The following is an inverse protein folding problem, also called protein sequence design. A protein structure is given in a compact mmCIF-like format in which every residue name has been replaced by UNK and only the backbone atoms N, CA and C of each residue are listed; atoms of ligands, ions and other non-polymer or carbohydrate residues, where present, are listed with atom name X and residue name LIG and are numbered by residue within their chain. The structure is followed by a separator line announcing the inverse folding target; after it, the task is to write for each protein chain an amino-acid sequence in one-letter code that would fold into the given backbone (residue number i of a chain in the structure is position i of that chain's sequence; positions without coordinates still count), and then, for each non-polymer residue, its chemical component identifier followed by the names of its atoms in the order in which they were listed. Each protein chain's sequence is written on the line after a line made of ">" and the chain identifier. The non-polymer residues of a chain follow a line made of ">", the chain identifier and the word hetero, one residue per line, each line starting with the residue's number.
data_IF_257368038288
#
_entry.id   IF_257368038288
#
_cell.length_a   1.000
_cell.length_b   1.000
_cell.length_c   1.000
_cell.angle_alpha   90.00
_cell.angle_beta   90.00
_cell.angle_gamma   90.00
#
_symmetry.space_group_name_H-M   'P 1'
#
loop_
_entity.id
_entity.type
_entity.pdbx_description
1 polymer ?
#
# COMPACT_ATOMS: atom_id res chain seq x y z
N UNK A 1 20.03 33.66 23.70
CA UNK A 1 21.19 32.49 23.50
C UNK A 1 20.55 31.50 22.47
N UNK A 2 19.36 31.82 21.91
CA UNK A 2 19.01 30.91 20.32
C UNK A 2 19.43 30.75 19.16
N UNK A 3 20.53 31.89 18.63
CA UNK A 3 21.52 31.91 17.52
C UNK A 3 22.57 31.25 17.64
N UNK A 4 23.23 30.32 18.65
CA UNK A 4 24.06 29.37 18.76
C UNK A 4 23.91 28.07 18.20
N UNK A 5 22.57 28.00 19.12
CA UNK A 5 22.07 26.23 18.68
C UNK A 5 21.65 25.88 17.25
N UNK A 6 21.12 27.13 16.81
CA UNK A 6 20.88 27.24 15.18
C UNK A 6 21.84 26.85 14.02
N UNK A 7 23.31 27.57 14.62
CA UNK A 7 24.61 27.86 14.10
C UNK A 7 25.19 26.35 13.88
N UNK A 8 25.36 25.62 15.35
CA UNK A 8 25.66 24.22 15.84
C UNK A 8 24.69 23.35 14.95
N UNK A 9 23.49 23.25 14.77
CA UNK A 9 22.52 22.19 14.05
C UNK A 9 22.54 22.18 12.48
N UNK A 10 22.67 23.61 12.07
CA UNK A 10 23.34 23.70 9.98
C UNK A 10 24.48 23.18 10.40
N UNK A 11 25.32 23.48 11.06
CA UNK A 11 26.44 22.69 10.67
C UNK A 11 26.81 21.67 10.63
N UNK A 12 26.00 21.05 11.77
CA UNK A 12 25.95 19.47 11.93
C UNK A 12 25.72 18.49 10.71
N UNK A 13 24.44 19.33 10.34
CA UNK A 13 23.36 18.82 8.79
C UNK A 13 24.34 19.00 7.88
N UNK A 14 25.09 20.07 7.29
CA UNK A 14 26.23 19.95 6.21
C UNK A 14 27.24 19.11 6.69
N UNK A 15 27.91 18.67 7.65
CA UNK A 15 28.71 17.81 7.75
C UNK A 15 28.57 16.18 7.42
N UNK A 16 27.00 16.22 7.88
CA UNK A 16 26.31 14.54 7.84
C UNK A 16 25.95 14.59 6.25
N UNK A 17 25.49 15.49 5.60
CA UNK A 17 25.44 15.74 4.03
C UNK A 17 26.73 15.30 3.25
N UNK A 18 27.55 16.05 3.88
CA UNK A 18 28.83 15.60 3.19
C UNK A 18 29.08 14.04 3.83
N UNK A 19 29.22 13.19 4.39
CA UNK A 19 29.49 12.33 5.07
C UNK A 19 28.11 11.28 4.17
N UNK A 20 27.62 11.63 4.39
CA UNK A 20 25.84 10.76 4.37
C UNK A 20 24.91 11.55 2.88
N UNK A 21 25.42 11.86 1.73
CA UNK A 21 24.93 12.69 0.36
C UNK A 21 23.57 12.58 0.34
N UNK A 22 22.65 13.07 0.18
CA UNK A 22 21.21 12.69 0.15
C UNK A 22 20.85 11.54 -1.37
N UNK A 23 20.62 11.32 -1.23
CA UNK A 23 20.48 9.36 -2.48
C UNK A 23 18.80 9.06 -2.88
N UNK A 24 19.21 8.66 -4.02
CA UNK A 24 17.92 8.71 -4.77
C UNK A 24 17.46 7.22 -3.98
N UNK A 25 16.05 7.39 -3.83
CA UNK A 25 15.52 6.73 -2.73
C UNK A 25 15.48 4.71 -3.55
N UNK A 26 15.40 5.32 -5.34
CA UNK A 26 15.40 3.72 -5.68
C UNK A 26 16.76 3.23 -6.54
N UNK A 27 17.64 4.20 -6.63
CA UNK A 27 18.74 3.84 -7.47
C UNK A 27 19.86 4.08 -6.20
N UNK A 28 19.62 4.86 -5.54
CA UNK A 28 20.83 5.85 -4.68
C UNK A 28 22.07 6.25 -5.60
N UNK A 29 21.78 6.80 -6.90
CA UNK A 29 22.46 8.14 -7.34
C UNK A 29 22.52 9.30 -6.40
N UNK A 30 23.57 10.18 -6.34
CA UNK A 30 23.55 11.26 -5.57
C UNK A 30 22.27 12.40 -5.85
N UNK A 31 21.67 12.81 -4.55
CA UNK A 31 20.54 13.85 -5.06
C UNK A 31 21.34 15.50 -4.14
N UNK A 32 20.50 16.84 -4.46
CA UNK A 32 20.26 17.38 -4.14
C UNK A 32 19.43 17.44 -2.29
N UNK A 33 18.38 16.65 -2.63
CA UNK A 33 17.50 17.03 -1.61
C UNK A 33 17.20 15.18 -1.06
N UNK A 34 17.04 15.06 0.20
CA UNK A 34 16.77 13.32 0.74
C UNK A 34 15.29 13.00 0.48
N UNK A 35 14.94 11.55 0.39
CA UNK A 35 13.36 11.02 0.30
C UNK A 35 12.74 11.70 -0.80
N UNK A 36 14.11 11.94 -1.77
CA UNK A 36 13.18 11.52 -3.61
C UNK A 36 13.99 10.89 -4.57
N UNK A 37 13.23 10.86 -5.57
CA UNK A 37 13.65 10.04 -6.50
C UNK A 37 14.47 11.41 -7.79
N UNK A 38 15.83 10.56 -8.13
CA UNK A 38 16.32 11.08 -9.28
C UNK A 38 15.18 11.12 -10.87
N UNK A 39 15.84 12.26 -11.74
CA UNK A 39 15.11 12.39 -13.07
C UNK A 39 14.59 11.39 -13.54
N UNK A 40 16.03 10.22 -14.11
CA UNK A 40 15.06 8.74 -14.94
C UNK A 40 14.52 7.62 -13.99
N UNK A 41 14.70 7.86 -11.93
CA UNK A 41 13.95 6.69 -11.39
C UNK A 41 12.46 7.41 -11.78
N UNK A 42 12.42 8.44 -11.05
CA UNK A 42 10.64 9.41 -11.27
C UNK A 42 10.24 9.28 -12.45
N UNK A 43 10.57 9.17 -14.04
CA UNK A 43 10.07 9.15 -15.24
C UNK A 43 9.89 7.71 -15.24
N UNK A 44 10.65 6.56 -14.65
CA UNK A 44 10.30 5.31 -14.81
C UNK A 44 8.73 4.87 -14.11
N UNK A 45 8.20 5.96 -13.19
CA UNK A 45 6.76 5.58 -12.45
C UNK A 45 5.73 5.55 -13.24
N UNK A 46 4.91 4.78 -13.44
CA UNK A 46 4.14 4.27 -14.48
C UNK A 46 2.30 4.58 -13.09
N UNK A 47 2.01 6.30 -13.19
CA UNK A 47 0.55 6.16 -12.46
C UNK A 47 -0.25 5.59 -12.80
N UNK A 48 -1.50 5.21 -11.91
CA UNK A 48 -2.53 4.44 -12.80
C UNK A 48 -3.73 5.97 -12.38
N UNK A 49 -4.22 6.25 -13.56
CA UNK A 49 -4.96 7.38 -13.63
C UNK A 49 -6.53 6.92 -14.42
N UNK A 50 -7.22 7.65 -14.54
CA UNK A 50 -8.44 7.25 -15.48
C UNK A 50 -8.10 7.28 -16.78
N UNK A 51 -8.57 6.38 -17.88
CA UNK A 51 -9.91 5.14 -17.39
C UNK A 51 -9.14 4.00 -16.67
N UNK A 52 -10.17 3.56 -16.27
CA UNK A 52 -9.67 2.67 -15.21
C UNK A 52 -11.01 1.53 -14.56
N UNK A 53 -10.92 0.41 -14.22
CA UNK A 53 -12.30 -0.43 -14.17
C UNK A 53 -12.53 0.18 -12.91
N UNK A 54 -13.93 0.61 -12.75
CA UNK A 54 -14.52 1.08 -11.40
C UNK A 54 -13.97 0.45 -9.95
N UNK A 55 -14.48 -0.89 -10.41
CA UNK A 55 -14.03 -2.28 -9.35
C UNK A 55 -12.59 -2.56 -8.99
N UNK A 56 -11.93 -2.71 -9.72
CA UNK A 56 -10.49 -3.40 -9.34
C UNK A 56 -9.55 -2.21 -9.61
N UNK A 57 -9.84 -1.29 -10.35
CA UNK A 57 -8.88 0.18 -10.65
C UNK A 57 -7.39 -0.29 -11.50
N UNK A 58 -8.00 -1.41 -12.25
CA UNK A 58 -7.05 -1.87 -13.36
C UNK A 58 -7.08 -0.84 -14.94
N UNK A 59 -6.59 -0.27 -15.31
CA UNK A 59 -5.83 0.75 -16.10
C UNK A 59 -6.46 -0.02 -17.71
N UNK A 60 -7.40 0.95 -18.00
CA UNK A 60 -8.20 0.47 -19.99
C UNK A 60 -6.99 0.99 -20.62
N UNK A 61 -6.92 0.31 -22.18
CA UNK A 61 -6.04 1.00 -22.58
C UNK A 61 -6.51 2.22 -23.83
N UNK A 62 -7.51 2.07 -23.66
CA UNK A 62 -8.79 3.25 -24.04
C UNK A 62 -10.30 3.47 -23.06
N UNK A 63 -10.69 4.46 -23.82
CA UNK A 63 -12.22 4.92 -23.34
C UNK A 63 -12.81 3.55 -23.39
N UNK A 64 -13.10 2.93 -22.68
CA UNK A 64 -13.83 1.31 -22.94
C UNK A 64 -15.76 1.98 -22.52
N UNK A 65 -16.31 2.75 -22.26
CA UNK A 65 -17.43 3.38 -21.94
C UNK A 65 -17.39 3.50 -20.44
N UNK A 66 -18.75 4.14 -19.84
CA UNK A 66 -19.49 4.37 -18.64
C UNK A 66 -19.33 3.37 -17.87
N UNK A 67 -20.19 1.86 -18.03
CA UNK A 67 -20.24 0.91 -17.35
C UNK A 67 -19.18 -0.12 -17.43
N UNK A 68 -18.36 -0.15 -18.18
CA UNK A 68 -17.23 -0.85 -18.31
C UNK A 68 -16.40 -1.18 -17.20
N UNK A 69 -16.17 -3.05 -16.94
CA UNK A 69 -15.21 -3.96 -15.95
C UNK A 69 -14.53 -4.21 -16.91
N UNK A 70 -13.01 -4.83 -16.08
CA UNK A 70 -12.21 -5.64 -16.83
C UNK A 70 -12.79 -6.64 -16.35
N UNK A 71 -12.16 -7.96 -17.37
CA UNK A 71 -12.53 -9.11 -17.80
C UNK A 71 -12.25 -9.51 -15.94
N UNK A 72 -10.54 -9.01 -15.11
CA UNK A 72 -11.21 -10.05 -14.24
C UNK A 72 -12.02 -9.55 -12.81
N UNK A 73 -12.87 -8.55 -12.83
CA UNK A 73 -13.52 -7.88 -12.38
C UNK A 73 -15.07 -9.05 -12.75
N UNK A 74 -15.43 -9.12 -13.65
CA UNK A 74 -16.43 -10.05 -14.75
C UNK A 74 -16.17 -11.13 -13.89
N UNK A 75 -15.27 -11.96 -14.21
CA UNK A 75 -15.10 -13.70 -14.48
C UNK A 75 -15.00 -14.13 -12.02
N UNK A 76 -13.96 -12.86 -11.48
CA UNK A 76 -14.03 -13.07 -10.07
C UNK A 76 -14.29 -11.98 -9.70
N UNK A 77 -15.94 -11.64 -9.13
CA UNK A 77 -16.40 -10.86 -8.63
C UNK A 77 -15.75 -10.28 -7.27
N UNK A 78 -14.71 -9.29 -6.74
CA UNK A 78 -14.68 -8.98 -5.71
C UNK A 78 -15.28 -9.13 -4.42
N UNK A 79 -15.23 -9.42 -2.90
CA UNK A 79 -16.02 -9.33 -1.91
C UNK A 79 -16.11 -7.70 -1.37
N UNK A 80 -15.28 -6.61 -1.91
CA UNK A 80 -14.99 -5.25 -1.57
C UNK A 80 -15.92 -4.63 -2.81
N UNK A 81 -15.64 -3.46 -2.52
CA UNK A 81 -16.08 -2.52 -3.54
C UNK A 81 -15.35 -1.61 -4.42
N UNK A 82 -14.39 -1.30 -4.43
CA UNK A 82 -13.05 -0.96 -4.55
C UNK A 82 -12.18 -1.05 -4.23
N UNK A 83 -11.20 -1.02 -5.50
CA UNK A 83 -9.59 -1.04 -5.29
C UNK A 83 -9.03 0.22 -6.21
N UNK A 84 -7.59 0.96 -5.68
CA UNK A 84 -6.81 1.38 -6.01
C UNK A 84 -5.59 1.27 -5.49
N UNK A 85 -5.28 1.58 -6.67
CA UNK A 85 -3.40 1.41 -6.61
C UNK A 85 -2.85 2.61 -6.94
N UNK A 86 -1.90 3.49 -6.36
CA UNK A 86 -1.56 4.57 -7.01
C UNK A 86 -0.40 4.05 -8.50
N UNK A 87 0.39 2.84 -8.48
CA UNK A 87 1.04 2.81 -9.61
C UNK A 87 1.14 1.43 -10.05
N UNK A 88 1.37 1.37 -11.61
CA UNK A 88 2.03 0.15 -11.87
C UNK A 88 2.67 -0.23 -11.49
N UNK A 89 3.08 -1.57 -11.18
CA UNK A 89 4.40 -2.32 -10.90
C UNK A 89 5.19 -2.39 -12.28
N UNK A 90 6.37 -1.97 -12.15
CA UNK A 90 7.48 -1.81 -12.83
C UNK A 90 8.79 -1.73 -11.84
N UNK A 91 10.17 -1.79 -12.81
CA UNK A 91 11.14 -2.16 -12.60
C UNK A 91 11.67 -0.99 -10.97
N UNK A 92 11.54 0.67 -11.05
CA UNK A 92 11.07 1.49 -9.98
C UNK A 92 10.14 1.19 -9.12
N UNK A 93 9.01 1.15 -9.27
CA UNK A 93 8.10 0.28 -8.05
C UNK A 93 8.42 -0.66 -7.55
N UNK A 94 9.26 -1.90 -8.33
CA UNK A 94 9.59 -3.16 -7.90
C UNK A 94 11.16 -3.14 -6.79
N UNK A 95 12.01 -2.11 -7.22
CA UNK A 95 12.82 -1.62 -6.25
C UNK A 95 12.40 -0.79 -5.09
N UNK A 96 11.49 0.13 -5.10
CA UNK A 96 11.23 0.54 -4.11
C UNK A 96 10.07 -0.49 -3.15
N UNK A 97 9.89 -0.97 -3.32
CA UNK A 97 9.06 -2.37 -2.34
C UNK A 97 9.86 -3.40 -1.80
N UNK A 98 10.84 -3.56 -2.38
CA UNK A 98 12.27 -4.16 -2.46
C UNK A 98 12.51 -3.49 -1.11
N UNK A 99 13.39 -2.45 -1.35
CA UNK A 99 14.00 -1.95 -0.51
C UNK A 99 13.14 -1.52 0.73
N UNK A 100 11.70 -1.36 0.86
CA UNK A 100 11.01 -1.27 1.67
C UNK A 100 10.61 -2.61 2.48
N UNK A 101 10.62 -3.96 1.84
CA UNK A 101 10.53 -5.07 2.60
C UNK A 101 11.77 -5.48 3.09
N UNK A 102 12.91 -5.35 2.68
CA UNK A 102 13.79 -5.78 3.15
C UNK A 102 15.52 -4.71 3.31
N UNK A 103 15.15 -3.35 3.32
CA UNK A 103 15.98 -2.88 3.27
C UNK A 103 16.35 -1.63 4.70
N UNK A 104 15.02 -1.75 5.68
CA UNK A 104 14.75 -0.82 6.65
C UNK A 104 14.93 0.35 6.33
N UNK A 105 14.07 0.67 4.93
CA UNK A 105 13.79 1.83 4.57
C UNK A 105 12.42 2.77 5.04
N UNK A 106 12.23 2.81 6.22
CA UNK A 106 11.26 3.32 6.88
C UNK A 106 10.55 4.79 6.30
N UNK A 107 11.51 5.78 5.59
CA UNK A 107 11.12 6.76 5.32
C UNK A 107 10.42 6.38 3.49
N UNK A 108 10.59 5.58 2.92
CA UNK A 108 9.57 5.40 1.97
C UNK A 108 8.05 5.10 2.16
N UNK A 109 7.78 5.01 3.41
CA UNK A 109 6.47 5.31 3.79
C UNK A 109 5.75 6.46 3.30
N UNK A 110 6.47 7.87 4.02
CA UNK A 110 6.26 9.30 3.36
C UNK A 110 5.83 9.33 1.71
N UNK A 111 7.38 8.75 0.81
CA UNK A 111 7.31 9.20 -0.49
C UNK A 111 5.56 8.00 -1.21
N UNK A 112 5.61 7.17 -0.81
CA UNK A 112 4.87 5.97 -0.98
C UNK A 112 3.28 6.62 -0.73
N UNK A 113 2.74 6.78 0.63
CA UNK A 113 1.67 7.15 0.89
C UNK A 113 1.05 8.24 0.68
N UNK A 114 2.67 9.32 -0.01
CA UNK A 114 1.52 10.63 -0.58
C UNK A 114 1.06 10.13 -1.89
N UNK A 115 1.24 9.65 -2.62
CA UNK A 115 0.81 8.98 -4.05
C UNK A 115 0.02 8.38 -3.77
N UNK A 116 -0.50 7.33 -2.40
CA UNK A 116 -1.47 6.69 -2.32
C UNK A 116 -2.62 7.84 -2.24
N UNK A 117 -2.21 8.50 -1.01
CA UNK A 117 -3.31 9.85 -0.98
C UNK A 117 -3.94 10.10 -1.92
N UNK A 118 -2.75 10.84 -2.91
CA UNK A 118 -4.17 11.30 -4.95
C UNK A 118 -4.26 9.95 -4.85
N UNK A 119 -4.27 8.66 -4.79
CA UNK A 119 -4.99 7.64 -5.99
C UNK A 119 -6.71 7.17 -5.25
N UNK A 120 -6.39 7.69 -3.74
CA UNK A 120 -7.64 7.36 -2.90
C UNK A 120 -8.62 8.03 -2.76
N UNK A 121 -8.43 9.23 -3.26
CA UNK A 121 -9.49 10.99 -3.27
C UNK A 121 -10.78 10.62 -2.84
N UNK A 122 -11.20 9.45 -3.64
CA UNK A 122 -12.35 9.43 -3.35
C UNK A 122 -13.00 8.52 -2.12
N UNK A 123 -12.30 7.73 -1.52
CA UNK A 123 -12.39 7.46 -0.64
C UNK A 123 -12.55 8.32 1.04
N UNK A 124 -11.83 9.39 1.02
CA UNK A 124 -11.60 10.32 1.98
C UNK A 124 -13.34 10.84 2.87
N UNK A 125 -13.82 11.51 1.65
CA UNK A 125 -15.45 12.11 2.11
C UNK A 125 -16.06 10.99 3.08
N UNK A 126 -16.00 9.57 3.28
CA UNK A 126 -16.70 9.12 3.97
C UNK A 126 -16.05 8.74 5.14
N UNK A 127 -15.13 9.81 5.27
CA UNK A 127 -14.21 9.47 6.64
C UNK A 127 -14.03 7.70 7.19
N UNK A 128 -13.80 7.20 6.15
CA UNK A 128 -13.29 5.77 6.07
C UNK A 128 -11.92 5.17 7.35
N UNK A 129 -12.59 3.97 8.27
CA UNK A 129 -11.54 3.62 9.36
C UNK A 129 -9.83 3.10 8.31
N UNK A 130 -8.99 3.54 8.40
CA UNK A 130 -7.88 2.83 7.52
C UNK A 130 -7.12 1.67 8.29
N UNK A 131 -7.12 0.60 7.50
CA UNK A 131 -6.70 -1.01 8.65
C UNK A 131 -5.95 -1.53 7.81
N UNK A 132 -4.66 -1.43 7.95
CA UNK A 132 -3.54 -1.93 7.50
C UNK A 132 -3.59 -3.36 7.40
N UNK A 133 -2.55 -4.34 6.43
CA UNK A 133 -2.83 -5.58 6.10
C UNK A 133 -2.22 -6.20 6.89
N UNK A 134 -2.56 -7.30 8.03
CA UNK A 134 -1.47 -7.84 9.28
C UNK A 134 -0.86 -8.81 8.25
N UNK A 135 0.89 -8.71 8.72
CA UNK A 135 1.72 -9.67 8.71
C UNK A 135 1.18 -10.98 10.21
N UNK A 136 1.69 -11.84 9.78
CA UNK A 136 1.96 -12.69 11.12
C UNK A 136 3.01 -12.23 11.59
N UNK A 137 3.07 -12.97 12.87
CA UNK A 137 4.42 -12.30 14.02
C UNK A 137 5.68 -13.30 13.56
N UNK A 138 6.16 -14.20 12.95
CA UNK A 138 7.23 -14.42 12.99
C UNK A 138 7.56 -13.66 11.28
N UNK A 139 6.83 -12.83 10.42
CA UNK A 139 7.29 -12.26 9.45
C UNK A 139 7.28 -10.77 10.20
N UNK A 140 6.83 -10.18 11.05
CA UNK A 140 7.28 -9.08 11.82
C UNK A 140 8.48 -9.17 12.31
N UNK A 141 9.10 -10.55 12.96
CA UNK A 141 10.48 -10.60 13.38
C UNK A 141 11.10 -10.66 12.70
N UNK A 142 11.24 -11.27 11.74
CA UNK A 142 12.00 -11.33 10.34
C UNK A 142 12.51 -9.65 9.75
N UNK A 143 11.15 -9.26 9.22
CA UNK A 143 11.41 -7.91 8.50
C UNK A 143 11.09 -6.85 9.46
N UNK A 144 11.08 -6.71 10.98
CA UNK A 144 11.08 -5.57 11.83
C UNK A 144 9.99 -4.34 12.08
N UNK A 145 9.43 -4.20 10.78
CA UNK A 145 7.88 -3.71 11.00
C UNK A 145 7.09 -4.35 9.78
N UNK A 146 5.74 -3.54 9.72
CA UNK A 146 4.90 -4.29 8.96
C UNK A 146 4.58 -2.85 7.99
N UNK A 147 4.85 -2.94 6.12
CA UNK A 147 4.99 -2.08 5.03
C UNK A 147 3.19 -1.00 5.97
N UNK A 148 2.65 -1.85 5.57
CA UNK A 148 1.18 -1.72 5.32
C UNK A 148 0.48 -1.09 6.52
N UNK A 149 1.15 -0.99 7.77
CA UNK A 149 1.10 -0.25 9.03
C UNK A 149 1.78 1.14 8.64
N UNK A 150 2.74 0.98 7.99
CA UNK A 150 3.94 2.52 8.21
C UNK A 150 2.92 3.30 7.03
N UNK A 151 2.57 2.79 5.67
CA UNK A 151 1.22 3.24 4.79
C UNK A 151 0.49 3.89 5.48
N UNK A 152 -0.54 3.01 5.91
CA UNK A 152 -1.46 3.43 6.84
C UNK A 152 -1.45 4.52 8.29
N UNK A 153 -0.35 4.50 8.68
CA UNK A 153 0.06 5.86 9.44
C UNK A 153 0.52 7.16 8.95
N UNK A 154 1.00 7.24 7.94
CA UNK A 154 1.55 8.29 7.15
C UNK A 154 0.14 8.44 6.45
N UNK A 155 -0.80 7.91 5.75
CA UNK A 155 -2.06 7.85 5.09
C UNK A 155 -2.82 8.75 6.54
N UNK A 156 -2.85 8.16 7.35
CA UNK A 156 -3.75 8.77 8.72
C UNK A 156 -3.53 10.38 8.82
N UNK A 157 -2.43 10.41 9.05
CA UNK A 157 -1.56 11.79 9.27
C UNK A 157 -1.54 13.20 7.79
N UNK A 158 -1.63 12.12 6.93
CA UNK A 158 -1.64 13.14 5.25
C UNK A 158 -3.29 13.49 5.68
N UNK A 159 -4.33 12.25 5.86
CA UNK A 159 -6.13 12.64 5.30
C UNK A 159 -6.58 13.04 6.96
N UNK A 160 -6.24 12.66 8.04
CA UNK A 160 -6.81 13.01 9.03
C UNK A 160 -7.54 11.84 9.68
N UNK A 161 -7.62 11.05 9.05
CA UNK A 161 -8.51 9.72 8.98
C UNK A 161 -7.78 9.06 10.33
N UNK A 162 -8.63 8.03 10.79
CA UNK A 162 -8.36 7.10 11.95
C UNK A 162 -7.93 5.77 11.76
N UNK A 163 -6.66 5.74 12.09
CA UNK A 163 -5.91 4.39 11.51
C UNK A 163 -6.09 3.02 12.89
N UNK A 164 -6.62 1.95 12.40
CA UNK A 164 -7.02 0.88 13.26
C UNK A 164 -6.12 -0.52 12.57
N UNK A 165 -5.02 -0.53 13.82
CA UNK A 165 -4.12 -1.29 13.37
C UNK A 165 -4.39 -2.98 14.02
N UNK A 166 -5.25 -2.70 14.75
CA UNK A 166 -5.52 -3.73 15.90
C UNK A 166 -7.12 -4.78 15.46
N UNK A 167 -7.91 -3.94 14.37
CA UNK A 167 -8.98 -4.73 14.14
C UNK A 167 -8.75 -5.79 13.74
N UNK A 168 -7.74 -6.57 12.31
CA UNK A 168 -7.03 -7.39 11.65
C UNK A 168 -6.29 -7.96 12.37
N UNK A 169 -6.49 -9.11 13.04
CA UNK A 169 -4.96 -10.03 13.36
C UNK A 169 -4.38 -11.32 12.41
N UNK A 170 -3.31 -11.03 12.06
CA UNK A 170 -3.63 -12.92 11.01
C UNK A 170 -2.72 -13.66 12.38
N UNK A 171 -3.24 -14.82 12.57
CA UNK A 171 -2.75 -15.69 13.65
C UNK A 171 -2.63 -16.59 13.05
N UNK A 172 -2.32 -17.09 12.00
CA UNK A 172 -2.05 -18.38 10.97
C UNK A 172 -0.87 -17.56 10.43
N UNK A 173 0.18 -18.49 10.56
CA UNK A 173 1.67 -18.33 9.39
C UNK A 173 1.31 -19.13 7.89
N UNK A 174 1.18 -18.67 6.91
CA UNK A 174 1.31 -19.30 5.64
C UNK A 174 2.15 -19.54 4.43
N UNK A 175 2.25 -19.99 3.70
CA UNK A 175 3.40 -19.90 2.90
C UNK A 175 3.98 -18.38 2.05
N UNK A 176 5.26 -18.22 1.75
CA UNK A 176 5.06 -16.89 0.64
C UNK A 176 4.41 -17.18 -0.18
N UNK A 177 3.85 -16.14 -0.93
CA UNK A 177 3.29 -16.58 -2.00
C UNK A 177 3.50 -16.30 -3.47
N UNK A 178 5.06 -16.04 -3.19
CA UNK A 178 6.01 -16.47 -4.35
C UNK A 178 6.19 -17.62 -4.52
N UNK A 179 5.85 -18.33 -6.18
CA UNK A 179 5.74 -19.33 -6.21
C UNK A 179 4.44 -20.06 -6.93
N UNK A 180 3.38 -19.60 -5.77
CA UNK A 180 1.56 -19.48 -5.76
C UNK A 180 1.31 -19.58 -6.89
N UNK A 181 0.45 -20.51 -7.76
CA UNK A 181 -0.71 -20.08 -8.49
C UNK A 181 -1.66 -19.12 -8.12
N UNK A 182 -2.37 -18.46 -8.32
CA UNK A 182 -3.52 -17.72 -7.52
C UNK A 182 -4.69 -18.37 -6.98
N UNK A 183 -4.92 -19.45 -7.13
CA UNK A 183 -5.49 -20.50 -5.75
C UNK A 183 -5.28 -20.88 -5.07
N UNK A 184 -3.89 -21.01 -5.38
CA UNK A 184 -2.76 -21.57 -4.51
C UNK A 184 -2.82 -20.30 -3.42
N UNK A 185 -2.56 -19.40 -3.79
CA UNK A 185 -2.75 -18.16 -2.84
C UNK A 185 -3.63 -17.68 -2.23
N UNK A 186 -4.96 -18.16 -2.94
CA UNK A 186 -6.31 -18.08 -2.09
C UNK A 186 -6.42 -19.19 -0.95
N UNK A 187 -5.89 -20.61 -1.29
CA UNK A 187 -6.20 -21.39 -0.44
C UNK A 187 -5.12 -21.23 1.03
N UNK A 188 -3.76 -20.77 0.29
CA UNK A 188 -2.57 -20.29 1.44
C UNK A 188 -3.07 -19.67 2.76
N UNK A 189 -4.47 -18.50 2.15
CA UNK A 189 -4.96 -17.30 3.49
C UNK A 189 -5.99 -17.49 4.12
N UNK A 190 -6.63 -18.75 3.13
CA UNK A 190 -7.98 -19.11 4.23
C UNK A 190 -7.87 -19.25 5.23
N UNK A 191 -8.75 -18.89 6.05
CA UNK A 191 -8.80 -18.96 7.95
C UNK A 191 -8.08 -17.97 8.17
N UNK A 192 -6.95 -17.53 7.93
CA UNK A 192 -5.73 -17.08 8.31
C UNK A 192 -6.03 -15.64 9.51
N UNK A 193 -7.27 -14.75 9.25
CA UNK A 193 -7.49 -13.83 9.55
C UNK A 193 -8.49 -13.84 10.37
N UNK A 194 -8.41 -13.39 11.88
CA UNK A 194 -9.63 -12.96 12.76
C UNK A 194 -10.06 -11.56 13.32
N UNK A 195 -10.99 -11.20 13.72
CA UNK A 195 -11.08 -9.78 14.27
C UNK A 195 -11.11 -9.94 15.32
N UNK A 196 -10.32 -8.36 15.99
CA UNK A 196 -10.87 -8.03 16.99
C UNK A 196 -12.10 -8.64 18.07
N UNK A 197 -12.14 -8.69 19.23
CA UNK A 197 -13.38 -8.84 19.80
C UNK A 197 -14.20 -8.26 19.97
N UNK A 198 -14.08 -7.21 20.68
CA UNK A 198 -14.57 -5.53 20.24
C UNK A 198 -14.95 -4.95 18.92
N UNK A 199 -14.78 -6.14 17.42
CA UNK A 199 -14.81 -5.46 15.76
C UNK A 199 -15.87 -4.69 15.87
N UNK A 200 -17.31 -5.52 16.30
CA UNK A 200 -18.50 -4.96 16.06
C UNK A 200 -18.84 -3.71 16.72
N UNK A 201 -18.20 -3.69 17.79
CA UNK A 201 -18.39 -1.94 18.14
C UNK A 201 -17.36 -0.94 17.75
N UNK A 202 -16.45 -1.25 17.48
CA UNK A 202 -15.25 -0.38 16.60
C UNK A 202 -15.66 -0.13 15.24
N UNK A 203 -16.42 -1.06 14.55
CA UNK A 203 -17.02 -0.99 13.28
C UNK A 203 -17.87 -0.05 12.92
N UNK A 204 -19.03 -0.96 13.76
CA UNK A 204 -20.60 0.34 14.01
C UNK A 204 -21.27 0.23 12.49
N UNK A 205 -20.89 -0.06 11.55
CA UNK A 205 -20.96 -0.10 10.05
C UNK A 205 -20.45 1.20 9.66
N UNK A 206 -18.74 1.18 9.97
CA UNK A 206 -18.25 2.37 9.28
C UNK A 206 -17.45 1.53 8.23
N UNK A 207 -16.85 2.88 6.99
CA UNK A 207 -16.76 2.26 6.24
C UNK A 207 -15.33 1.86 6.46
N UNK A 208 -14.40 1.46 5.96
CA UNK A 208 -13.15 0.62 5.95
C UNK A 208 -12.37 0.75 4.56
N UNK A 209 -11.30 1.45 4.64
CA UNK A 209 -9.65 1.17 3.93
C UNK A 209 -9.12 0.34 4.00
N UNK A 210 -9.00 -0.65 3.48
CA UNK A 210 -7.37 -1.78 3.85
C UNK A 210 -6.58 -1.14 2.86
N UNK A 211 -5.19 -0.91 3.76
CA UNK A 211 -4.38 -0.28 2.85
C UNK A 211 -2.86 -1.75 2.80
N UNK A 212 -2.55 -1.64 2.19
CA UNK A 212 -1.59 -2.66 1.53
C UNK A 212 -0.55 -2.03 0.63
N UNK A 213 0.57 -2.75 0.24
CA UNK A 213 1.34 -1.98 -0.02
C UNK A 213 1.64 -2.69 -2.38
N UNK A 214 1.24 -3.78 -2.27
CA UNK A 214 0.90 -4.44 -3.88
C UNK A 214 0.04 -5.58 -3.78
N UNK A 215 -0.98 -4.96 -4.77
CA UNK A 215 -1.85 -5.96 -4.80
C UNK A 215 -1.41 -6.51 -6.48
N UNK A 216 -1.82 -8.23 -5.76
CA UNK A 216 -1.79 -9.03 -6.92
C UNK A 216 -2.64 -9.46 -7.36
N UNK A 217 -3.07 -11.13 -6.92
CA UNK A 217 -4.82 -11.69 -7.12
C UNK A 217 -5.70 -11.42 -5.78
N UNK A 218 -5.43 -10.21 -5.53
CA UNK A 218 -6.24 -9.97 -4.03
C UNK A 218 -6.27 -10.85 -3.34
N UNK A 219 -5.94 -11.95 -3.39
CA UNK A 219 -5.94 -13.01 -2.19
C UNK A 219 -6.14 -12.74 -1.07
N UNK A 220 -5.13 -12.05 0.02
CA UNK A 220 -4.93 -11.53 0.79
C UNK A 220 -6.39 -10.27 1.40
N UNK A 221 -6.78 -9.84 0.77
CA UNK A 221 -7.47 -8.43 1.12
C UNK A 221 -8.93 -9.10 0.76
N UNK A 222 -9.21 -9.62 -0.44
CA UNK A 222 -10.52 -11.01 -0.51
C UNK A 222 -10.54 -11.32 0.84
N UNK A 223 -9.70 -12.14 1.35
CA UNK A 223 -9.73 -12.64 2.90
C UNK A 223 -10.09 -11.95 4.03
N UNK A 224 -9.32 -10.67 4.45
CA UNK A 224 -9.63 -9.48 5.32
C UNK A 224 -11.29 -9.16 4.80
N UNK A 225 -11.38 -8.60 3.83
CA UNK A 225 -12.94 -7.75 3.51
C UNK A 225 -13.70 -9.33 3.63
N UNK A 226 -13.99 -10.29 3.79
CA UNK A 226 -15.07 -11.28 4.18
C UNK A 226 -14.89 -11.21 5.83
N UNK A 227 -13.76 -11.11 6.32
CA UNK A 227 -13.57 -11.22 8.16
C UNK A 227 -14.94 -9.75 8.10
N UNK A 228 -13.83 -8.24 7.79
CA UNK A 228 -14.75 -7.21 8.13
C UNK A 228 -16.02 -7.33 7.83
N UNK A 229 -16.75 -7.28 6.60
CA UNK A 229 -18.26 -7.78 6.12
C UNK A 229 -19.03 -8.25 7.78
N UNK A 230 -18.73 -9.63 8.12
CA UNK A 230 -19.13 -10.41 9.29
C UNK A 230 -18.87 -10.02 10.47
N UNK A 231 -17.70 -8.98 10.42
CA UNK A 231 -17.87 -8.19 11.93
C UNK A 231 -18.57 -7.03 11.53
N UNK A 232 -19.40 -6.68 10.72
CA UNK A 232 -20.39 -5.80 11.07
C UNK A 232 -19.75 -4.18 10.15
N UNK A 233 -18.69 -4.46 9.36
CA UNK A 233 -17.97 -3.16 8.59
C UNK A 233 -18.98 -2.76 7.59
N UNK A 234 -19.31 -1.51 6.86
CA UNK A 234 -19.89 -1.28 6.16
C UNK A 234 -19.11 -1.56 4.72
N UNK A 235 -19.33 -0.25 3.98
CA UNK A 235 -18.44 -0.05 3.05
C UNK A 235 -16.73 -0.70 3.07
N UNK A 236 -16.46 -1.55 2.27
CA UNK A 236 -14.98 -1.97 2.48
C UNK A 236 -13.54 -1.87 0.85
N UNK A 237 -13.64 -0.99 0.96
CA UNK A 237 -12.69 -0.39 -0.09
C UNK A 237 -11.10 -0.67 0.32
N UNK A 238 -9.89 -0.67 -0.81
CA UNK A 238 -8.55 -0.87 -1.20
C UNK A 238 -7.91 -0.56 -1.60
N UNK A 239 -6.63 -0.25 -0.57
CA UNK A 239 -5.85 0.96 -1.44
C UNK A 239 -4.50 0.38 -1.43
N UNK A 240 -3.35 0.53 -2.19
CA UNK A 240 -2.46 -0.08 -2.46
C UNK A 240 -1.42 0.63 -2.99
N UNK A 241 -0.09 0.82 -2.99
CA UNK A 241 0.60 1.95 -3.67
C UNK A 241 0.79 1.07 -4.95
N UNK A 242 1.11 0.10 -4.90
CA UNK A 242 1.23 -0.64 -6.12
C UNK A 242 0.27 -1.91 -6.96
N UNK A 243 -0.22 -1.80 -8.40
CA UNK A 243 -0.35 -3.45 -8.41
C UNK A 243 0.41 -3.62 -9.70
N UNK A 244 0.19 -5.18 -9.99
CA UNK A 244 0.44 -6.00 -11.23
C UNK A 244 -0.56 -5.30 -12.31
N UNK A 245 -0.34 -5.03 -13.46
CA UNK A 245 -1.19 -4.61 -14.78
C UNK A 245 -0.59 -5.91 -15.81
N UNK A 246 -1.14 -6.19 -16.36
CA UNK A 246 -0.42 -7.30 -17.37
C UNK A 246 -0.64 -6.55 -18.65
N UNK A 247 0.62 -5.63 -18.50
CA UNK A 247 0.63 -5.18 -20.15
C UNK A 247 1.23 -6.24 -21.02
N UNK A 248 1.56 -6.47 -21.85
CA UNK A 248 1.76 -7.55 -22.81
C UNK A 248 3.22 -7.94 -23.05
N UNK A 249 4.21 -7.20 -21.98
CA UNK A 249 5.70 -7.49 -21.35
C UNK A 249 6.09 -7.80 -20.77
N UNK A 250 5.37 -8.38 -20.03
CA UNK A 250 6.07 -9.58 -18.63
C UNK A 250 6.64 -10.61 -19.12
N UNK A 251 7.30 -11.48 -19.63
CA UNK A 251 7.48 -13.08 -19.65
C UNK A 251 7.59 -13.53 -18.22
N UNK A 252 6.35 -14.56 -18.41
CA UNK A 252 5.68 -15.77 -16.82
C UNK A 252 7.01 -16.33 -16.78
#
# INVERSE_FOLDING_TARGET
>A
MDRLGQGLGRLGLVLLDQLYPPACIACSAPLVAGDSLCAACFSGLRPISAPFCPILGLPFEGDPGPDARSAEALADPPPFERARAAMAYGAVVGTLISRFKYGDRVELARFCARLMAAAGQEFWPDRPVLVPVPLHASRLRFRRYNQSMLLARELGRLTGLEVDPHLVRRHRKTRQQVGLSGDGRLRNVRGAFVLHQRALERLAGRPVVLVDDVYTTGATVKAITRVLKRGGAGRVDVLTFARVVIDGELPI
#
